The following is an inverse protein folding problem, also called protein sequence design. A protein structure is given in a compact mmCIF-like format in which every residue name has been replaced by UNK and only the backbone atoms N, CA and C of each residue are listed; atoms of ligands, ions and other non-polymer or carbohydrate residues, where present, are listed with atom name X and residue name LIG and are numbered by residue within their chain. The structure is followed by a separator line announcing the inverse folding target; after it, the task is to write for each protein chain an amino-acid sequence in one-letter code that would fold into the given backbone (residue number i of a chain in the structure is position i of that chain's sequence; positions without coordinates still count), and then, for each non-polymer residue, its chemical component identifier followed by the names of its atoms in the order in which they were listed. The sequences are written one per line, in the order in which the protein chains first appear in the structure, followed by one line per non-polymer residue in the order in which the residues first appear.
data_IF_236803245375
#
_entry.id   IF_236803245375
#
_cell.length_a   1.000
_cell.length_b   1.000
_cell.length_c   1.000
_cell.angle_alpha   90.00
_cell.angle_beta   90.00
_cell.angle_gamma   90.00
#
_symmetry.space_group_name_H-M   'P 1'
#
loop_
_entity.id
_entity.type
_entity.pdbx_description
1 polymer ?
#
# COMPACT_ATOMS: atom_id res chain seq x y z
N UNK A 1 5.49 21.43 -3.93
CA UNK A 1 6.33 20.59 -2.59
C UNK A 1 6.21 19.08 -3.34
N UNK A 2 6.05 18.59 -3.83
CA UNK A 2 5.55 17.11 -4.80
C UNK A 2 6.54 17.37 -5.84
N UNK A 3 6.36 18.30 -6.47
CA UNK A 3 7.18 18.33 -7.96
C UNK A 3 8.53 18.48 -7.53
N UNK A 4 9.03 19.27 -6.42
CA UNK A 4 9.98 20.10 -6.09
C UNK A 4 10.82 18.44 -5.37
N UNK A 5 10.31 17.61 -5.41
CA UNK A 5 11.17 16.81 -4.17
C UNK A 5 11.11 16.78 -3.14
N UNK A 6 11.05 17.80 -2.45
CA UNK A 6 10.39 17.65 -1.19
C UNK A 6 9.60 17.21 -0.58
N UNK A 7 8.95 16.42 -0.53
CA UNK A 7 7.83 15.45 -0.30
C UNK A 7 7.72 14.31 -1.01
N UNK A 8 7.27 13.51 -0.52
CA UNK A 8 7.10 11.87 -1.10
C UNK A 8 6.04 11.17 -0.73
N UNK A 9 4.85 11.10 -1.16
CA UNK A 9 3.80 10.23 -0.49
C UNK A 9 3.98 8.78 -1.18
N UNK A 10 3.60 7.35 -0.33
CA UNK A 10 4.14 6.22 -0.26
C UNK A 10 2.54 5.77 0.37
N UNK A 11 1.78 4.85 -0.50
CA UNK A 11 0.55 3.90 -0.27
C UNK A 11 1.00 2.56 -0.44
N UNK A 12 0.34 1.93 0.73
CA UNK A 12 -0.27 0.64 0.49
C UNK A 12 -1.53 -0.18 0.83
N UNK A 13 -1.88 -0.27 -0.29
CA UNK A 13 -3.32 -0.31 -0.68
C UNK A 13 -3.69 -1.98 0.04
N UNK A 14 -3.88 -2.47 1.36
CA UNK A 14 -3.86 -3.38 1.47
C UNK A 14 -5.25 -3.59 1.88
N UNK A 15 -6.32 -4.02 0.92
CA UNK A 15 -8.01 -3.62 1.73
C UNK A 15 -8.23 -2.42 2.42
N UNK A 16 -9.46 -2.05 2.55
CA UNK A 16 -10.51 -1.17 3.67
C UNK A 16 -10.58 -0.88 4.76
N UNK A 17 -8.89 -1.04 5.57
CA UNK A 17 -9.12 -1.07 6.54
C UNK A 17 -8.95 0.40 7.61
N UNK A 18 -10.07 0.52 8.84
CA UNK A 18 -10.10 1.67 9.67
C UNK A 18 -9.90 1.17 10.64
N UNK A 19 -9.36 2.15 11.77
CA UNK A 19 -8.08 3.26 11.21
C UNK A 19 -6.76 2.74 10.46
N UNK A 20 -6.96 3.74 9.78
CA UNK A 20 -5.21 4.11 8.78
C UNK A 20 -4.69 4.34 9.61
N UNK A 21 -3.23 4.34 9.35
CA UNK A 21 -2.08 5.49 9.54
C UNK A 21 -1.47 6.25 8.59
N UNK A 22 -1.49 7.38 8.75
CA UNK A 22 0.23 7.70 8.17
C UNK A 22 1.23 8.36 9.13
N UNK A 23 2.82 8.00 8.41
CA UNK A 23 3.98 8.40 9.55
C UNK A 23 4.34 9.17 8.50
N UNK A 24 4.64 10.55 9.21
CA UNK A 24 5.59 11.33 9.38
C UNK A 24 7.07 11.05 9.31
N UNK A 25 7.97 11.19 8.37
CA UNK A 25 8.95 11.41 8.54
C UNK A 25 10.10 12.36 7.61
N UNK A 26 11.28 12.32 8.22
CA UNK A 26 12.08 13.79 7.38
C UNK A 26 13.28 12.84 7.50
N UNK A 27 14.36 13.69 7.68
CA UNK A 27 16.09 12.98 7.21
C UNK A 27 16.71 12.31 8.44
N UNK A 28 15.84 12.74 9.47
CA UNK A 28 16.23 12.18 10.63
C UNK A 28 15.76 10.44 11.47
N UNK A 29 14.41 10.37 10.08
CA UNK A 29 13.96 8.88 10.16
C UNK A 29 12.56 9.60 10.50
N UNK A 30 11.55 8.63 10.98
CA UNK A 30 9.93 8.59 11.76
C UNK A 30 9.85 9.59 12.81
N UNK A 31 9.33 10.65 12.26
CA UNK A 31 9.09 11.55 13.53
C UNK A 31 7.82 11.41 14.41
N UNK A 32 6.52 11.27 13.49
CA UNK A 32 5.52 11.52 14.28
C UNK A 32 4.43 10.42 13.18
N UNK A 33 3.36 9.71 13.99
CA UNK A 33 2.06 8.94 13.39
C UNK A 33 0.92 9.17 13.70
N UNK A 34 0.20 9.51 12.48
CA UNK A 34 -1.77 9.99 12.72
C UNK A 34 -2.15 8.90 12.79
N UNK A 35 -2.80 8.37 13.61
CA UNK A 35 -3.88 7.24 13.24
C UNK A 35 -5.31 7.33 13.79
N UNK A 36 -6.15 7.01 12.35
CA UNK A 36 -7.32 7.98 12.37
C UNK A 36 -7.81 8.29 11.01
N UNK A 37 -8.59 8.88 10.75
CA UNK A 37 -9.21 9.47 9.66
C UNK A 37 -8.16 10.57 9.31
N UNK A 38 -7.94 10.22 7.36
CA UNK A 38 -6.76 11.04 7.29
C UNK A 38 -7.27 11.39 5.46
N UNK A 39 -8.33 12.84 5.57
CA UNK A 39 -8.60 12.66 4.46
C UNK A 39 -7.72 14.27 3.81
N UNK A 40 -7.73 14.52 2.29
CA UNK A 40 -6.73 15.00 1.80
C UNK A 40 -8.12 15.97 1.34
N UNK A 41 -8.85 15.30 0.65
CA UNK A 41 -9.98 16.39 -0.35
C UNK A 41 -11.05 17.23 0.70
N UNK A 42 -11.94 17.87 0.75
CA UNK A 42 -12.95 18.69 0.49
C UNK A 42 -14.38 18.60 0.24
N UNK A 43 -15.84 18.19 0.56
CA UNK A 43 -15.98 17.54 2.41
C UNK A 43 -15.53 16.55 2.57
N UNK A 44 -15.26 16.13 3.86
CA UNK A 44 -15.27 14.81 4.64
C UNK A 44 -16.51 13.87 4.35
N UNK A 45 -16.10 12.85 3.07
CA UNK A 45 -16.80 11.88 2.67
C UNK A 45 -17.94 11.31 3.66
N UNK A 46 -17.56 10.56 5.07
CA UNK A 46 -18.36 10.15 6.50
C UNK A 46 -19.08 11.19 7.08
N UNK A 47 -20.29 10.61 7.31
CA UNK A 47 -21.26 11.76 8.38
C UNK A 47 -20.78 11.39 9.73
N UNK A 48 -20.80 11.77 11.21
CA UNK A 48 -20.60 11.84 12.51
C UNK A 48 -19.32 12.18 12.90
N UNK A 49 -18.82 12.30 14.17
CA UNK A 49 -17.41 12.70 14.81
C UNK A 49 -16.36 11.87 13.94
N UNK A 50 -15.19 12.25 13.60
CA UNK A 50 -14.20 11.39 13.10
C UNK A 50 -13.14 11.87 14.26
N UNK A 51 -12.50 10.88 15.10
CA UNK A 51 -11.40 10.65 15.84
C UNK A 51 -10.48 10.57 15.27
N UNK A 52 -9.23 11.21 15.53
CA UNK A 52 -7.86 11.27 15.22
C UNK A 52 -6.80 11.26 16.63
N UNK A 53 -5.51 10.36 16.32
CA UNK A 53 -4.49 10.54 17.63
C UNK A 53 -2.90 10.73 16.97
N UNK A 54 -2.36 11.69 17.36
CA UNK A 54 -1.03 11.71 17.02
C UNK A 54 -0.48 11.25 17.93
N UNK A 55 1.02 10.35 17.66
CA UNK A 55 1.61 9.87 18.76
C UNK A 55 3.52 9.61 18.38
N UNK A 56 4.12 9.78 18.57
CA UNK A 56 5.67 10.05 18.72
C UNK A 56 6.67 8.88 18.80
N UNK A 57 7.87 9.59 18.61
CA UNK A 57 9.15 8.35 19.32
C UNK A 57 8.83 7.16 18.93
N UNK A 58 8.91 6.49 19.29
CA UNK A 58 8.55 4.63 19.81
C UNK A 58 7.34 4.38 18.76
N UNK A 59 6.14 4.97 18.27
CA UNK A 59 5.33 4.68 17.94
C UNK A 59 5.19 4.78 16.70
N UNK A 60 6.07 5.83 16.44
CA UNK A 60 6.37 6.33 14.91
C UNK A 60 6.96 5.24 14.24
N UNK A 61 8.44 5.08 15.18
CA UNK A 61 9.36 3.56 14.79
C UNK A 61 8.34 2.25 14.33
N UNK A 62 7.44 2.45 15.40
CA UNK A 62 6.95 0.85 14.71
C UNK A 62 5.65 0.92 14.06
N UNK A 63 5.02 2.04 13.68
CA UNK A 63 4.31 2.18 12.06
C UNK A 63 5.18 2.56 11.24
N UNK A 64 6.43 2.30 10.97
CA UNK A 64 6.69 2.99 10.51
C UNK A 64 7.37 1.78 9.66
N UNK A 65 8.08 0.72 10.11
CA UNK A 65 8.27 -0.64 10.33
C UNK A 65 6.92 -1.94 9.74
N UNK A 66 5.85 -1.15 10.06
CA UNK A 66 4.60 -1.76 9.76
C UNK A 66 4.15 -1.07 8.19
N UNK A 67 4.45 0.17 8.09
CA UNK A 67 4.15 0.36 6.98
C UNK A 67 4.92 -0.28 6.06
N UNK A 68 6.61 -0.20 5.96
CA UNK A 68 7.22 -1.16 5.05
C UNK A 68 6.84 -2.28 4.54
N UNK A 69 6.47 -3.57 5.95
CA UNK A 69 5.67 -4.80 5.77
C UNK A 69 4.71 -4.72 4.66
N UNK A 70 3.47 -3.60 4.78
CA UNK A 70 2.33 -3.43 4.09
C UNK A 70 2.57 -3.36 2.88
N UNK A 71 3.60 -2.57 2.46
CA UNK A 71 3.89 -1.74 1.45
C UNK A 71 4.85 -2.46 0.47
N UNK A 72 5.77 -3.79 1.19
CA UNK A 72 5.79 -4.47 0.64
C UNK A 72 5.29 -5.90 -0.21
N UNK A 73 4.59 -5.87 0.94
CA UNK A 73 2.95 -6.79 0.60
C UNK A 73 2.02 -5.84 -0.82
N UNK A 74 1.85 -5.28 -0.40
CA UNK A 74 1.05 -4.54 -1.50
C UNK A 74 1.65 -4.04 -2.91
N UNK A 75 2.76 -4.28 -3.07
CA UNK A 75 3.59 -4.13 -4.71
C UNK A 75 4.10 -5.63 -4.69
N UNK A 76 3.79 -7.06 -4.16
CA UNK A 76 3.98 -8.32 -4.66
C UNK A 76 3.34 -8.78 -5.71
N UNK A 77 3.79 -8.32 -6.80
CA UNK A 77 2.87 -8.91 -8.08
C UNK A 77 3.17 -10.06 -8.26
N UNK A 78 4.11 -10.92 -7.93
CA UNK A 78 4.40 -12.64 -7.75
C UNK A 78 2.99 -13.35 -8.25
N UNK A 79 2.29 -13.68 -7.45
CA UNK A 79 0.88 -14.08 -6.88
C UNK A 79 0.44 -13.85 -8.52
N UNK A 80 0.09 -12.11 -9.13
CA UNK A 80 -0.60 -12.28 -10.15
C UNK A 80 0.22 -12.99 -11.28
N UNK A 81 1.67 -12.76 -11.56
CA UNK A 81 2.49 -13.14 -12.42
C UNK A 81 1.83 -14.59 -12.42
N UNK A 82 1.75 -15.32 -11.01
CA UNK A 82 1.66 -16.73 -11.54
C UNK A 82 0.52 -17.11 -11.64
N UNK A 83 -0.78 -16.57 -11.22
CA UNK A 83 -1.88 -16.99 -12.06
C UNK A 83 -2.14 -16.35 -13.41
N UNK A 84 -1.38 -15.79 -13.93
CA UNK A 84 -1.22 -15.58 -15.60
C UNK A 84 -0.26 -16.85 -16.40
N UNK A 85 0.64 -16.95 -15.91
CA UNK A 85 1.48 -18.45 -15.90
C UNK A 85 1.05 -19.35 -16.30
N UNK A 86 0.53 -19.90 -15.09
CA UNK A 86 -0.48 -21.08 -14.61
C UNK A 86 -1.43 -21.00 -15.80
N UNK A 87 -2.43 -19.96 -15.63
CA UNK A 87 -3.60 -20.21 -16.94
C UNK A 87 -2.98 -20.00 -18.22
N UNK A 88 -1.67 -19.66 -18.74
CA UNK A 88 -0.82 -20.08 -19.90
C UNK A 88 -0.67 -21.33 -20.45
N UNK A 89 -0.60 -22.55 -19.13
CA UNK A 89 0.12 -23.73 -19.36
C UNK A 89 -0.98 -24.50 -19.67
N UNK A 90 -1.85 -25.11 -20.09
CA UNK A 90 -1.16 -25.35 -21.59
C UNK A 90 -2.58 -25.07 -22.79
N UNK A 91 -2.49 -24.17 -23.75
CA UNK A 91 -3.33 -23.99 -25.13
C UNK A 91 -2.22 -24.64 -26.15
N UNK A 92 -0.62 -24.95 -25.75
CA UNK A 92 0.27 -24.92 -26.99
C UNK A 92 0.66 -26.31 -27.26
N UNK A 93 0.01 -27.43 -27.18
CA UNK A 93 0.32 -28.56 -27.51
C UNK A 93 -1.13 -29.36 -28.16
N UNK A 94 -1.20 -29.07 -29.63
CA UNK A 94 -1.83 -29.70 -30.21
C UNK A 94 -1.40 -29.21 -31.57
N UNK A 95 -0.01 -29.60 -31.69
CA UNK A 95 0.73 -29.42 -33.41
C UNK A 95 -0.19 -31.47 -33.76
N UNK A 96 -0.11 -30.95 -35.17
CA UNK A 96 -1.78 -31.83 -36.05
C UNK A 96 -0.33 -32.68 -36.36
N UNK A 97 -0.90 -34.11 -35.59
CA UNK A 97 0.12 -35.20 -36.43
C UNK A 97 -1.24 -35.78 -37.50
N UNK A 98 -0.45 -35.65 -38.77
CA UNK A 98 -1.12 -35.46 -40.03
C UNK A 98 -0.75 -36.99 -40.41
N UNK A 99 -1.33 -37.56 -40.86
CA UNK A 99 -0.87 -38.93 -41.41
C UNK A 99 -0.38 -39.21 -42.54
N UNK A 100 0.50 -39.86 -43.08
CA UNK A 100 1.26 -39.98 -44.49
C UNK A 100 1.62 -41.48 -44.43
#
# INVERSE_FOLDING_TARGET
MLESGRLQVRAAPLAGWSPDFTVFSDAAGPSAVLTGFHWFERPYPHRGPALSSLHFADAARVTSRRHAELRQTAHDIGPAVWSILSKARPRGMAVAAGPG
#
